data_IF_358986838042
#
_entry.id   IF_358986838042
#
_cell.length_a   1.000
_cell.length_b   1.000
_cell.length_c   1.000
_cell.angle_alpha   90.00
_cell.angle_beta   90.00
_cell.angle_gamma   90.00
#
_symmetry.space_group_name_H-M   'P 1'
#
loop_
_entity.id
_entity.type
_entity.pdbx_description
1 polymer ?
#
# COMPACT_ATOMS: atom_id res chain seq x y z
N UNK A 1 -2.38 62.30 10.80
CA UNK A 1 -1.01 61.77 10.15
C UNK A 1 -0.71 60.64 10.80
N UNK A 2 -0.86 59.59 10.47
CA UNK A 2 -0.92 58.09 10.87
C UNK A 2 -0.21 57.52 12.23
N UNK A 3 -0.83 56.90 13.21
CA UNK A 3 -0.48 56.47 14.02
C UNK A 3 -0.13 54.87 13.99
N UNK A 4 0.38 54.22 13.91
CA UNK A 4 0.83 52.63 14.32
C UNK A 4 0.37 51.49 14.61
N UNK A 5 0.21 50.86 13.48
CA UNK A 5 0.00 49.15 13.41
C UNK A 5 0.23 48.60 14.80
N UNK A 6 -0.85 48.24 15.48
CA UNK A 6 -0.76 47.30 16.66
C UNK A 6 -0.19 45.80 15.66
N UNK A 7 0.64 45.07 16.86
CA UNK A 7 0.89 43.93 16.25
C UNK A 7 0.07 42.87 16.81
N UNK A 8 -0.24 41.81 15.88
CA UNK A 8 -1.51 40.46 16.32
C UNK A 8 -0.33 39.72 16.81
N UNK A 9 -0.95 39.96 18.46
CA UNK A 9 -0.75 38.45 19.13
C UNK A 9 -1.67 37.33 19.38
N UNK A 10 -1.13 36.53 18.02
CA UNK A 10 -1.90 35.35 18.01
C UNK A 10 -1.57 34.55 19.25
N UNK A 11 -2.09 34.59 20.38
CA UNK A 11 -2.49 33.49 21.66
C UNK A 11 -1.79 32.09 21.23
N UNK A 12 -1.00 31.52 21.43
CA UNK A 12 -0.54 30.08 21.26
C UNK A 12 -1.49 29.05 22.20
N UNK A 13 -2.42 29.01 22.10
CA UNK A 13 -3.03 27.96 22.81
C UNK A 13 -2.79 26.77 22.88
N UNK A 14 -2.11 26.53 23.61
CA UNK A 14 -1.69 25.09 24.02
C UNK A 14 -3.28 24.10 23.95
N UNK A 15 -3.42 23.27 23.00
CA UNK A 15 -4.71 22.48 22.95
C UNK A 15 -3.69 21.51 23.45
N UNK A 16 -3.28 20.51 24.46
CA UNK A 16 -3.58 19.41 25.12
C UNK A 16 -4.31 18.34 24.49
N UNK A 17 -4.00 17.46 23.35
CA UNK A 17 -4.59 16.61 22.81
C UNK A 17 -5.07 15.69 24.18
N UNK A 18 -6.52 15.38 24.65
CA UNK A 18 -7.36 15.10 25.31
C UNK A 18 -6.71 13.36 24.64
N UNK A 19 -6.29 12.63 25.71
CA UNK A 19 -5.88 11.06 25.48
C UNK A 19 -7.22 10.20 25.15
N UNK A 20 -7.95 10.26 24.43
CA UNK A 20 -8.64 8.98 23.32
C UNK A 20 -7.91 8.09 23.52
N UNK A 21 -8.44 6.56 23.79
CA UNK A 21 -7.95 5.80 22.78
C UNK A 21 -8.03 6.03 21.43
N UNK A 22 -7.14 5.74 20.72
CA UNK A 22 -7.43 5.77 19.44
C UNK A 22 -8.08 4.87 18.86
N UNK A 23 -9.12 5.30 18.36
CA UNK A 23 -9.79 4.01 17.78
C UNK A 23 -9.35 2.82 16.34
N UNK A 24 -9.33 1.72 16.31
CA UNK A 24 -8.92 0.70 14.93
C UNK A 24 -9.48 1.36 13.85
N UNK A 25 -10.60 2.27 14.04
CA UNK A 25 -11.37 2.98 12.79
C UNK A 25 -10.34 4.24 12.18
N UNK A 26 -10.11 5.44 13.52
CA UNK A 26 -9.16 6.41 13.02
C UNK A 26 -7.91 6.44 12.82
N UNK A 27 -7.31 4.74 13.37
CA UNK A 27 -6.02 4.21 12.46
C UNK A 27 -5.85 3.74 11.13
N UNK A 28 -7.16 2.82 10.97
CA UNK A 28 -7.29 2.44 9.35
C UNK A 28 -7.66 4.06 8.43
N UNK A 29 -8.45 4.71 8.62
CA UNK A 29 -8.33 6.10 7.83
C UNK A 29 -6.81 6.96 8.20
N UNK A 30 -6.18 7.09 9.41
CA UNK A 30 -4.65 7.30 8.99
C UNK A 30 -3.96 6.58 7.92
N UNK A 31 -3.70 5.29 7.98
CA UNK A 31 -3.16 4.10 7.29
C UNK A 31 -3.58 4.70 5.64
N UNK A 32 -4.85 4.86 5.13
CA UNK A 32 -5.15 4.87 3.91
C UNK A 32 -4.78 6.31 3.42
N UNK A 33 -5.24 7.24 4.33
CA UNK A 33 -4.01 8.63 3.81
C UNK A 33 -2.77 9.13 3.54
N UNK A 34 -2.33 7.90 4.30
CA UNK A 34 -0.52 7.79 3.91
C UNK A 34 0.03 6.71 3.30
N UNK A 35 -1.18 6.06 2.47
CA UNK A 35 -0.59 5.55 1.69
C UNK A 35 -0.41 6.25 -0.04
N UNK A 36 0.76 6.02 -0.44
CA UNK A 36 0.98 6.59 -1.92
C UNK A 36 0.64 6.42 -3.20
N UNK A 37 0.44 7.55 -3.73
CA UNK A 37 -0.29 7.24 -5.43
C UNK A 37 0.89 6.28 -6.26
N UNK A 38 -0.41 5.51 -6.98
CA UNK A 38 0.52 4.68 -7.63
C UNK A 38 0.88 3.81 -7.05
N UNK A 39 0.44 2.77 -6.32
CA UNK A 39 0.77 1.88 -5.78
C UNK A 39 2.08 1.66 -4.92
N UNK A 40 2.94 3.03 -4.98
CA UNK A 40 4.44 3.13 -3.88
C UNK A 40 5.13 3.06 -4.91
N UNK A 41 5.17 2.65 -6.12
CA UNK A 41 6.10 2.63 -7.51
C UNK A 41 6.73 3.89 -7.46
N UNK A 42 6.49 4.79 -6.82
CA UNK A 42 7.34 6.24 -6.19
C UNK A 42 7.44 6.64 -5.06
N UNK A 43 7.21 5.84 -4.26
CA UNK A 43 7.61 5.94 -2.90
C UNK A 43 8.91 6.30 -2.35
N UNK A 44 9.45 7.26 -1.71
CA UNK A 44 10.78 7.15 -1.04
C UNK A 44 10.81 6.54 0.27
N UNK A 45 12.26 6.38 1.16
CA UNK A 45 11.82 5.61 2.23
C UNK A 45 11.55 6.23 3.26
N UNK A 46 11.32 7.56 3.33
CA UNK A 46 10.58 8.30 4.64
C UNK A 46 8.82 7.78 4.37
N UNK A 47 8.40 7.60 3.23
CA UNK A 47 6.99 7.45 2.85
C UNK A 47 7.17 5.90 3.41
N UNK A 48 7.96 5.52 2.65
CA UNK A 48 7.81 3.97 3.64
C UNK A 48 8.03 3.75 5.11
N UNK A 49 8.63 4.48 5.36
CA UNK A 49 8.78 4.48 6.85
C UNK A 49 7.28 4.99 7.82
N UNK A 50 6.94 5.94 7.43
CA UNK A 50 5.33 6.25 7.69
C UNK A 50 4.62 5.22 7.46
N UNK A 51 4.25 4.70 6.21
CA UNK A 51 3.45 3.59 6.30
C UNK A 51 3.98 2.24 6.68
N UNK A 52 4.86 2.08 7.25
CA UNK A 52 5.09 1.19 7.96
C UNK A 52 4.55 1.23 9.55
N UNK A 53 5.29 2.61 9.90
CA UNK A 53 4.92 2.93 10.95
C UNK A 53 3.56 2.76 11.83
N UNK A 54 2.72 3.36 10.47
CA UNK A 54 0.92 3.65 10.60
C UNK A 54 0.24 1.77 10.33
N UNK A 55 1.17 1.12 9.81
CA UNK A 55 0.63 -0.46 9.97
C UNK A 55 0.66 -1.26 11.28
N UNK A 56 2.02 -0.98 11.80
CA UNK A 56 2.50 -0.96 13.12
C UNK A 56 1.34 -0.75 14.43
N UNK A 57 0.76 0.46 13.99
CA UNK A 57 0.14 1.16 15.27
C UNK A 57 -1.26 0.55 15.26
N UNK A 58 -2.02 0.47 13.34
CA UNK A 58 -2.78 -0.43 12.90
C UNK A 58 -3.39 -1.60 13.96
N UNK A 59 -2.18 -2.84 13.68
CA UNK A 59 -1.73 -4.01 14.39
C UNK A 59 -2.13 -4.11 15.68
N UNK A 60 -1.13 -3.36 16.62
CA UNK A 60 -1.26 -3.46 17.27
C UNK A 60 -2.53 -2.82 18.49
N UNK A 61 -3.69 -2.35 17.53
CA UNK A 61 -4.42 -2.08 17.97
C UNK A 61 -5.74 -2.87 17.48
N UNK A 62 -5.76 -3.52 16.75
CA UNK A 62 -7.13 -4.40 16.13
C UNK A 62 -6.21 -5.97 16.52
N UNK A 63 -7.51 -6.67 17.07
CA UNK A 63 -7.53 -8.11 17.51
C UNK A 63 -6.87 -8.65 16.27
N UNK A 64 -5.95 -9.41 15.77
CA UNK A 64 -5.38 -10.15 14.77
C UNK A 64 -6.96 -11.08 14.67
N UNK A 65 -7.65 -11.40 13.81
CA UNK A 65 -8.43 -11.99 12.57
C UNK A 65 -7.11 -12.99 12.03
N UNK A 66 -7.85 -14.42 12.55
CA UNK A 66 -6.70 -15.04 11.64
C UNK A 66 -6.73 -14.97 10.55
N UNK A 67 -5.58 -14.95 9.81
CA UNK A 67 -5.17 -14.87 8.45
C UNK A 67 -5.17 -15.79 7.54
N UNK A 68 -5.99 -16.07 6.74
CA UNK A 68 -5.66 -17.63 5.88
C UNK A 68 -4.36 -17.44 5.43
N UNK A 69 -3.78 -19.02 5.57
CA UNK A 69 -2.39 -18.83 4.57
C UNK A 69 -3.17 -18.44 3.42
N UNK A 70 -1.51 -17.79 2.70
CA UNK A 70 -1.51 -17.65 1.37
C UNK A 70 -0.38 -17.89 0.70
N UNK A 71 0.56 -18.89 1.30
CA UNK A 71 1.51 -20.13 0.91
C UNK A 71 1.22 -20.65 -0.37
N UNK A 72 1.61 -20.82 -1.51
CA UNK A 72 1.52 -21.23 -2.29
C UNK A 72 1.58 -20.66 -4.00
N UNK A 73 1.10 -21.33 -4.94
CA UNK A 73 1.27 -20.65 -6.31
C UNK A 73 -0.23 -20.18 -6.74
N UNK A 74 -0.68 -19.19 -6.73
CA UNK A 74 -2.02 -18.39 -7.50
C UNK A 74 -1.59 -18.04 -8.89
N UNK A 75 -2.88 -18.42 -9.21
CA UNK A 75 -3.11 -17.81 -10.86
C UNK A 75 -4.03 -17.23 -11.17
N UNK A 76 -3.86 -16.18 -11.98
CA UNK A 76 -4.37 -15.09 -12.48
C UNK A 76 -5.78 -15.64 -13.46
N UNK A 77 -7.19 -15.71 -12.95
CA UNK A 77 -8.10 -16.39 -14.07
C UNK A 77 -8.94 -15.63 -14.71
N UNK A 78 -8.97 -14.51 -14.32
CA UNK A 78 -9.48 -12.81 -15.00
C UNK A 78 -8.70 -11.64 -14.77
N UNK A 79 -8.64 -10.94 -15.92
CA UNK A 79 -8.03 -9.48 -15.55
C UNK A 79 -8.60 -8.96 -16.89
N UNK A 80 -9.30 -7.70 -16.64
CA UNK A 80 -9.14 -6.22 -17.93
C UNK A 80 -8.05 -5.64 -17.56
N UNK A 81 -7.52 -5.92 -17.30
CA UNK A 81 -5.95 -4.92 -17.48
C UNK A 81 -4.85 -5.07 -18.76
N UNK A 82 -5.00 -3.60 -19.40
CA UNK A 82 -4.72 -3.82 -21.25
C UNK A 82 -3.32 -4.07 -21.00
N UNK A 83 -2.37 -4.05 -20.17
CA UNK A 83 -0.45 -4.40 -20.05
C UNK A 83 -0.77 -5.46 -19.93
N UNK A 84 -1.58 -6.65 -19.06
CA UNK A 84 -1.52 -8.06 -18.90
C UNK A 84 -1.96 -8.64 -20.43
N UNK A 85 -3.12 -8.43 -21.16
CA UNK A 85 -3.67 -8.93 -22.18
C UNK A 85 -2.79 -8.39 -22.88
N UNK A 86 -1.70 -7.41 -23.19
CA UNK A 86 -0.83 -7.43 -24.51
C UNK A 86 0.23 -8.34 -24.11
N UNK A 87 0.37 -9.17 -22.74
CA UNK A 87 1.39 -9.89 -22.96
C UNK A 87 1.71 -10.94 -23.67
N UNK A 88 0.56 -11.83 -24.59
CA UNK A 88 0.66 -12.06 -25.46
C UNK A 88 1.26 -11.60 -26.89
N UNK A 89 0.77 -10.20 -27.20
CA UNK A 89 1.39 -9.64 -28.05
C UNK A 89 2.68 -9.26 -28.45
N UNK A 90 3.25 -9.41 -27.29
CA UNK A 90 4.44 -8.86 -26.60
C UNK A 90 5.78 -10.48 -26.91
N UNK A 91 5.11 -11.37 -26.73
CA UNK A 91 5.68 -12.97 -26.63
C UNK A 91 6.55 -12.79 -27.78
N UNK A 92 5.83 -12.12 -29.06
CA UNK A 92 6.18 -12.68 -30.52
C UNK A 92 5.50 -13.61 -30.91
N UNK A 93 6.22 -14.21 -32.00
CA UNK A 93 5.36 -15.03 -33.14
C UNK A 93 5.12 -16.71 -32.86
N UNK A 94 6.45 -16.68 -32.11
CA UNK A 94 6.51 -18.74 -31.42
C UNK A 94 6.23 -18.65 -30.45
N UNK A 95 5.94 -18.08 -29.70
CA UNK A 95 5.59 -17.58 -28.08
C UNK A 95 3.65 -17.47 -27.93
N UNK A 96 3.40 -17.86 -26.46
CA UNK A 96 2.17 -17.49 -26.42
C UNK A 96 2.35 -17.70 -24.62
N UNK A 97 1.57 -16.44 -24.00
CA UNK A 97 1.45 -16.46 -22.49
C UNK A 97 0.52 -17.48 -21.66
N UNK A 98 0.99 -18.44 -21.55
CA UNK A 98 0.71 -19.71 -21.29
C UNK A 98 -0.24 -19.47 -19.72
N UNK A 99 0.66 -18.62 -18.45
CA UNK A 99 -0.08 -18.05 -17.18
C UNK A 99 1.01 -16.83 -16.70
N UNK A 100 -0.43 -16.53 -15.78
CA UNK A 100 0.10 -15.49 -15.06
C UNK A 100 -0.35 -15.81 -13.81
N UNK A 101 0.68 -15.77 -12.97
CA UNK A 101 0.38 -16.15 -11.29
C UNK A 101 1.53 -15.32 -10.50
N UNK A 102 1.29 -15.49 -9.15
CA UNK A 102 1.97 -15.43 -8.23
C UNK A 102 2.42 -16.52 -7.15
N UNK A 103 4.06 -16.47 -6.92
CA UNK A 103 4.43 -17.59 -6.00
C UNK A 103 4.70 -16.86 -4.33
N UNK A 104 3.91 -17.37 -3.23
CA UNK A 104 4.03 -16.73 -2.05
C UNK A 104 4.60 -17.64 -1.36
N UNK A 105 5.48 -16.97 -0.65
CA UNK A 105 6.46 -17.93 0.24
C UNK A 105 6.72 -17.38 2.07
N UNK A 106 6.13 -17.48 2.97
CA UNK A 106 6.35 -17.27 4.10
C UNK A 106 7.56 -17.44 5.00
N UNK A 107 8.00 -19.01 4.88
CA UNK A 107 9.16 -18.87 5.14
C UNK A 107 10.15 -18.31 4.38
N UNK A 108 10.22 -17.91 2.67
CA UNK A 108 11.08 -16.70 2.73
C UNK A 108 10.91 -15.14 2.86
N UNK A 109 9.36 -15.48 2.84
CA UNK A 109 8.76 -13.94 2.98
C UNK A 109 8.68 -12.88 1.73
N UNK A 110 8.70 -13.81 0.74
CA UNK A 110 8.63 -13.56 -0.39
C UNK A 110 7.02 -13.46 -1.07
N UNK A 111 7.40 -12.67 -2.72
CA UNK A 111 5.53 -13.07 -3.09
C UNK A 111 6.24 -12.37 -4.71
N UNK A 112 6.16 -13.22 -5.60
CA UNK A 112 7.28 -13.65 -6.87
C UNK A 112 5.62 -13.10 -7.80
N UNK A 113 6.02 -12.43 -8.51
CA UNK A 113 5.00 -12.31 -9.80
C UNK A 113 5.83 -13.31 -11.27
N UNK A 114 4.36 -14.25 -11.36
CA UNK A 114 5.27 -15.14 -12.86
C UNK A 114 4.78 -15.16 -13.26
N UNK A 115 5.50 -15.29 -15.22
CA UNK A 115 4.83 -14.86 -16.12
C UNK A 115 5.55 -16.17 -17.02
N UNK A 116 4.54 -16.79 -17.26
CA UNK A 116 4.93 -18.02 -18.13
C UNK A 116 4.55 -18.26 -19.68
N UNK A 117 5.56 -18.26 -20.42
CA UNK A 117 5.68 -18.63 -21.84
C UNK A 117 5.65 -20.21 -22.33
N UNK A 118 4.95 -20.11 -23.39
CA UNK A 118 4.72 -21.94 -24.21
C UNK A 118 5.11 -21.30 -25.50
N UNK A 119 5.33 -22.40 -26.08
CA UNK A 119 5.19 -22.63 -27.34
C UNK A 119 3.80 -22.35 -28.31
N UNK A 120 3.29 -21.68 -29.66
CA UNK A 120 2.28 -21.81 -29.87
C UNK A 120 2.08 -22.39 -31.35
#
# INVERSE_FOLDING_TARGET
MAQTSLAHAAALLLLVPQSGAVSVAELRSALLSTLPANMGFGANRAQRSEVTAAIDALAAAAKQQSVPDLTGDWELIYTDAPDILGLDAQAGPFLTCTRVGQQISEDDRTISNVIEYGPR
#
